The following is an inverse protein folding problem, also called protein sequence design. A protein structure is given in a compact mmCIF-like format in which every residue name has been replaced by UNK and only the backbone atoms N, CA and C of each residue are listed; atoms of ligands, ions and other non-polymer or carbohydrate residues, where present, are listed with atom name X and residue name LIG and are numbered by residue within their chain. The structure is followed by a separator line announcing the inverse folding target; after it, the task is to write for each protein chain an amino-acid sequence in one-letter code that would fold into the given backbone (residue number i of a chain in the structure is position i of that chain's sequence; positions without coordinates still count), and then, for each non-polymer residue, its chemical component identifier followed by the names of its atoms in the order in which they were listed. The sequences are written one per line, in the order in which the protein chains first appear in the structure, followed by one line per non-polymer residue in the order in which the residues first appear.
data_IF_423968263641
#
_entry.id   IF_423968263641
#
_cell.length_a   1.000
_cell.length_b   1.000
_cell.length_c   1.000
_cell.angle_alpha   90.00
_cell.angle_beta   90.00
_cell.angle_gamma   90.00
#
_symmetry.space_group_name_H-M   'P 1'
#
loop_
_entity.id
_entity.type
_entity.pdbx_description
1 polymer ?
#
# COMPACT_ATOMS: atom_id res chain seq x y z
N UNK A 1 -2.90 4.15 25.54
CA UNK A 1 -1.74 3.25 26.58
C UNK A 1 -1.54 1.86 25.81
N UNK A 2 -0.94 1.22 26.18
CA UNK A 2 -0.54 -0.09 24.83
C UNK A 2 -1.15 -1.10 25.86
N UNK A 3 -1.46 -1.85 25.88
CA UNK A 3 -1.60 -3.04 26.48
C UNK A 3 -0.30 -3.90 25.70
N UNK A 4 0.26 -3.98 26.88
CA UNK A 4 1.65 -5.69 26.35
C UNK A 4 0.88 -6.28 25.49
N UNK A 5 2.13 -6.94 25.02
CA UNK A 5 1.02 -8.60 23.91
C UNK A 5 0.84 -9.59 24.92
N UNK A 6 1.23 -9.49 26.08
CA UNK A 6 0.99 -10.27 27.15
C UNK A 6 -0.67 -10.48 27.61
N UNK A 7 -0.54 -8.92 27.75
CA UNK A 7 -2.03 -8.93 28.39
C UNK A 7 -3.07 -8.86 26.90
N UNK A 8 -2.59 -8.98 25.63
CA UNK A 8 -3.61 -9.08 24.75
C UNK A 8 -4.17 -10.55 24.13
N UNK A 9 -2.86 -11.41 24.50
CA UNK A 9 -3.14 -13.01 24.77
C UNK A 9 -4.04 -13.77 25.77
N UNK A 10 -3.53 -12.21 27.19
CA UNK A 10 -4.98 -12.91 28.10
C UNK A 10 -6.18 -12.99 28.17
N UNK A 11 -6.53 -11.18 27.41
CA UNK A 11 -8.15 -11.39 27.00
C UNK A 11 -8.08 -12.49 26.19
N UNK A 12 -7.41 -12.68 24.87
CA UNK A 12 -8.65 -13.93 23.97
C UNK A 12 -8.43 -14.67 24.88
N UNK A 13 -7.55 -15.65 25.68
CA UNK A 13 -8.07 -16.34 26.59
C UNK A 13 -8.83 -16.42 27.66
N UNK A 14 -9.08 -15.35 28.40
CA UNK A 14 -9.89 -14.55 28.91
C UNK A 14 -11.39 -15.20 28.30
N UNK A 15 -11.72 -14.12 27.37
CA UNK A 15 -12.95 -14.35 26.39
C UNK A 15 -13.14 -15.83 26.18
N UNK A 16 -12.08 -16.65 25.63
CA UNK A 16 -12.08 -17.78 25.43
C UNK A 16 -12.56 -18.98 25.94
N UNK A 17 -11.77 -18.74 27.67
CA UNK A 17 -12.15 -19.87 28.97
C UNK A 17 -13.70 -19.12 29.07
N UNK A 18 -14.61 -17.87 29.31
CA UNK A 18 -15.74 -17.40 29.10
C UNK A 18 -17.08 -18.14 28.78
N UNK A 19 -16.02 -18.13 27.01
CA UNK A 19 -17.52 -18.82 26.45
C UNK A 19 -17.36 -20.40 26.73
N UNK A 20 -15.93 -20.80 26.62
CA UNK A 20 -16.56 -22.30 27.44
C UNK A 20 -16.39 -22.52 28.41
N UNK A 21 -17.16 -21.81 29.65
CA UNK A 21 -17.93 -21.65 30.58
C UNK A 21 -19.22 -22.01 30.72
N UNK A 22 -19.87 -20.66 29.68
CA UNK A 22 -21.41 -20.52 29.19
C UNK A 22 -21.74 -21.87 28.20
N UNK A 23 -20.88 -22.46 27.47
CA UNK A 23 -20.90 -23.83 27.33
C UNK A 23 -21.82 -25.01 28.21
N UNK A 24 -20.25 -25.20 28.75
CA UNK A 24 -20.85 -26.43 29.69
C UNK A 24 -21.57 -25.83 30.79
N UNK A 25 -21.78 -24.69 31.23
CA UNK A 25 -23.35 -24.67 32.01
C UNK A 25 -24.27 -25.10 31.36
N UNK A 26 -24.43 -24.17 30.03
CA UNK A 26 -25.64 -24.53 29.44
C UNK A 26 -25.95 -25.93 28.88
N UNK A 27 -24.96 -26.82 28.62
CA UNK A 27 -25.01 -28.30 28.73
C UNK A 27 -25.57 -29.02 29.82
N UNK A 28 -25.12 -28.91 30.99
CA UNK A 28 -25.38 -29.32 32.11
C UNK A 28 -26.71 -29.10 32.70
N UNK A 29 -27.39 -27.94 32.20
CA UNK A 29 -28.67 -27.33 32.36
C UNK A 29 -29.93 -28.03 31.67
N UNK A 30 -29.15 -28.46 30.34
CA UNK A 30 -29.74 -28.87 29.28
C UNK A 30 -29.94 -29.95 29.36
N UNK A 31 -29.23 -31.32 30.28
CA UNK A 31 -29.00 -32.19 30.79
C UNK A 31 -29.69 -32.50 32.04
N UNK A 32 -29.75 -31.36 32.91
CA UNK A 32 -30.74 -31.46 34.07
C UNK A 32 -31.88 -31.11 33.73
N UNK A 33 -32.68 -30.21 32.95
CA UNK A 33 -33.86 -30.25 32.22
C UNK A 33 -34.28 -31.61 31.46
N UNK A 34 -33.35 -32.37 31.00
CA UNK A 34 -33.60 -33.52 30.54
C UNK A 34 -33.97 -34.77 31.62
N UNK A 35 -32.91 -34.61 32.31
CA UNK A 35 -33.49 -35.55 33.08
C UNK A 35 -34.70 -35.39 34.48
N UNK A 36 -35.13 -34.15 34.82
CA UNK A 36 -36.03 -33.67 35.28
C UNK A 36 -37.70 -34.05 34.59
N UNK A 37 -37.35 -33.88 33.11
CA UNK A 37 -38.44 -34.44 32.03
C UNK A 37 -38.48 -36.01 32.11
N UNK A 38 -37.54 -36.87 32.56
CA UNK A 38 -37.50 -37.77 31.91
C UNK A 38 -38.15 -38.60 33.57
N UNK A 39 -37.58 -37.80 35.13
CA UNK A 39 -37.93 -38.64 36.10
C UNK A 39 -39.82 -38.02 36.41
N UNK A 40 -41.02 -37.26 35.12
CA UNK A 40 -41.79 -36.88 36.24
C UNK A 40 -42.59 -37.62 34.75
N UNK A 41 -43.45 -39.08 35.36
CA UNK A 41 -43.99 -39.88 34.35
C UNK A 41 -44.85 -38.86 33.43
N UNK A 42 -44.52 -39.13 32.18
CA UNK A 42 -45.09 -38.71 31.21
C UNK A 42 -46.13 -38.23 31.05
N UNK A 43 -46.98 -37.10 31.52
CA UNK A 43 -48.45 -36.80 31.84
C UNK A 43 -49.34 -37.45 30.69
N UNK A 44 -48.95 -38.11 29.37
CA UNK A 44 -49.78 -39.16 28.37
C UNK A 44 -49.38 -39.65 27.77
N UNK A 45 -49.58 -40.86 26.97
CA UNK A 45 -49.11 -41.83 26.24
C UNK A 45 -48.17 -41.05 24.98
N UNK A 46 -48.64 -40.31 24.31
CA UNK A 46 -48.09 -39.63 22.90
C UNK A 46 -46.85 -38.47 23.53
N UNK A 47 -46.65 -38.36 24.66
CA UNK A 47 -45.35 -37.45 24.75
C UNK A 47 -44.13 -38.75 24.80
N UNK A 48 -44.13 -39.90 25.82
CA UNK A 48 -43.46 -41.07 25.57
C UNK A 48 -42.93 -41.86 24.32
N UNK A 49 -44.00 -41.51 22.98
CA UNK A 49 -43.72 -42.01 21.70
C UNK A 49 -42.31 -40.94 20.97
N UNK A 50 -42.49 -39.73 21.47
CA UNK A 50 -41.91 -38.55 20.58
C UNK A 50 -40.19 -38.23 20.90
N UNK A 51 -39.79 -38.71 21.72
CA UNK A 51 -38.36 -38.55 22.38
C UNK A 51 -37.43 -39.64 21.73
N UNK A 52 -37.04 -39.38 20.26
CA UNK A 52 -36.26 -39.64 20.14
C UNK A 52 -34.90 -39.64 20.20
N UNK A 53 -33.98 -40.37 20.96
CA UNK A 53 -32.11 -40.00 21.07
C UNK A 53 -31.66 -38.94 20.19
N UNK A 54 -31.74 -39.43 18.64
CA UNK A 54 -31.70 -38.86 17.83
C UNK A 54 -31.52 -37.21 17.53
N UNK A 55 -33.06 -36.64 18.10
CA UNK A 55 -33.57 -35.75 18.08
C UNK A 55 -32.84 -34.97 18.97
N UNK A 56 -32.57 -35.20 20.27
CA UNK A 56 -32.43 -34.91 21.25
C UNK A 56 -30.11 -34.59 20.66
N UNK A 57 -29.91 -35.88 20.52
CA UNK A 57 -28.43 -35.21 19.80
C UNK A 57 -28.29 -34.50 18.60
N UNK A 58 -28.95 -34.44 18.05
CA UNK A 58 -29.08 -32.84 16.73
C UNK A 58 -29.33 -32.13 17.69
N UNK A 59 -30.23 -31.51 18.65
CA UNK A 59 -30.37 -30.59 19.69
C UNK A 59 -28.88 -29.45 19.72
N UNK A 60 -28.39 -30.54 20.69
CA UNK A 60 -27.11 -30.77 21.35
C UNK A 60 -26.53 -30.16 20.43
N UNK A 61 -26.26 -30.72 19.72
CA UNK A 61 -24.82 -30.76 18.34
C UNK A 61 -25.28 -29.15 17.95
N UNK A 62 -26.54 -28.67 17.92
CA UNK A 62 -26.70 -27.94 17.31
C UNK A 62 -26.80 -26.50 17.95
N UNK A 63 -26.48 -26.92 19.51
CA UNK A 63 -26.44 -25.85 20.45
C UNK A 63 -24.40 -25.65 20.30
N UNK A 64 -24.05 -26.64 20.47
CA UNK A 64 -22.37 -26.90 20.45
C UNK A 64 -21.87 -25.97 19.15
N UNK A 65 -22.64 -26.45 18.22
CA UNK A 65 -22.04 -25.68 16.79
C UNK A 65 -22.64 -24.02 16.63
N UNK A 66 -23.53 -23.56 17.07
CA UNK A 66 -24.20 -22.27 17.25
C UNK A 66 -22.93 -21.44 18.28
N UNK A 67 -22.64 -22.20 19.46
CA UNK A 67 -21.25 -21.43 20.31
C UNK A 67 -19.97 -21.66 19.62
N UNK A 68 -19.50 -22.57 18.82
CA UNK A 68 -18.25 -22.47 18.52
C UNK A 68 -18.45 -21.61 17.24
N UNK A 69 -19.66 -21.18 16.25
CA UNK A 69 -19.48 -19.99 15.49
C UNK A 69 -19.19 -18.80 15.93
N UNK A 70 -20.16 -18.76 17.48
CA UNK A 70 -19.88 -17.52 17.76
C UNK A 70 -18.54 -17.15 18.27
N UNK A 71 -18.25 -18.00 19.12
CA UNK A 71 -16.70 -17.58 19.62
C UNK A 71 -15.95 -17.63 18.34
N UNK A 72 -15.77 -18.47 17.68
CA UNK A 72 -14.90 -18.26 16.05
C UNK A 72 -14.80 -16.64 15.85
N UNK A 73 -16.49 -16.15 15.24
CA UNK A 73 -16.98 -15.04 14.56
C UNK A 73 -16.14 -13.64 15.37
N UNK A 74 -16.33 -13.87 17.18
CA UNK A 74 -15.81 -13.07 17.76
C UNK A 74 -14.36 -12.44 18.06
N UNK A 75 -13.90 -14.15 17.73
CA UNK A 75 -12.12 -14.18 17.51
C UNK A 75 -12.01 -13.66 16.38
N UNK A 76 -11.89 -13.56 15.09
CA UNK A 76 -11.91 -12.83 14.15
C UNK A 76 -12.33 -11.47 14.44
N UNK A 77 -13.81 -11.01 14.43
CA UNK A 77 -14.12 -9.69 14.35
C UNK A 77 -12.63 -8.97 15.81
N UNK A 78 -12.35 -9.79 16.75
CA UNK A 78 -11.08 -9.03 17.65
C UNK A 78 -9.76 -9.25 16.94
N UNK A 79 -9.66 -9.98 16.15
CA UNK A 79 -8.22 -10.20 15.26
C UNK A 79 -8.02 -8.97 14.26
N UNK A 80 -9.39 -8.86 13.69
CA UNK A 80 -9.63 -7.58 12.82
C UNK A 80 -9.50 -6.85 13.11
N UNK A 81 -10.47 -6.06 14.41
CA UNK A 81 -9.72 -4.47 14.93
C UNK A 81 -8.63 -4.18 15.20
N UNK A 82 -8.12 -5.33 15.60
CA UNK A 82 -6.60 -5.36 16.38
C UNK A 82 -5.27 -4.64 14.95
N UNK A 83 -6.00 -5.51 13.75
CA UNK A 83 -5.36 -5.80 12.55
C UNK A 83 -5.07 -3.89 12.21
N UNK A 84 -6.94 -3.45 12.13
CA UNK A 84 -6.83 -1.77 11.91
C UNK A 84 -6.28 -0.79 12.92
N UNK A 85 -6.18 -1.28 14.05
CA UNK A 85 -5.78 -0.57 15.01
C UNK A 85 -4.16 -0.15 14.89
N UNK A 86 -3.92 -1.48 14.82
CA UNK A 86 -2.13 -1.38 14.43
C UNK A 86 -1.74 -0.83 12.91
N UNK A 87 -2.70 -0.37 12.00
CA UNK A 87 -2.25 0.00 11.10
C UNK A 87 -3.02 1.34 11.44
N UNK A 88 -3.74 1.92 11.51
CA UNK A 88 -3.72 3.31 11.70
C UNK A 88 -2.61 3.97 12.62
N UNK A 89 -2.54 3.46 13.55
CA UNK A 89 -1.45 3.74 14.43
C UNK A 89 0.03 3.59 13.85
N UNK A 90 0.49 2.66 13.16
CA UNK A 90 1.19 2.98 12.35
C UNK A 90 1.44 3.87 10.94
N UNK A 91 -0.05 4.37 10.66
CA UNK A 91 -0.19 5.32 9.64
C UNK A 91 -0.21 6.84 10.74
N UNK A 92 -0.66 7.23 11.73
CA UNK A 92 -0.25 8.06 12.90
C UNK A 92 0.87 7.97 13.60
N UNK A 93 1.33 7.08 13.52
CA UNK A 93 3.59 7.44 14.01
C UNK A 93 4.25 7.43 12.93
N UNK A 94 3.54 7.44 11.84
CA UNK A 94 4.71 7.78 10.55
C UNK A 94 4.98 8.85 10.08
N UNK A 95 5.48 9.55 11.41
CA UNK A 95 5.94 11.23 11.62
C UNK A 95 7.11 11.37 10.59
N UNK A 96 7.45 10.44 9.85
CA UNK A 96 8.80 10.72 9.07
C UNK A 96 8.58 10.27 7.70
N UNK A 97 7.66 10.90 6.96
CA UNK A 97 7.57 10.68 5.54
C UNK A 97 8.49 11.23 4.48
N UNK A 98 9.30 10.17 4.13
CA UNK A 98 9.52 10.56 2.66
C UNK A 98 9.10 11.42 1.28
N UNK A 99 9.69 12.46 1.12
CA UNK A 99 8.95 13.19 0.23
C UNK A 99 10.37 13.40 -0.96
N UNK A 100 9.92 13.77 -2.51
CA UNK A 100 11.12 13.94 -3.33
C UNK A 100 10.24 14.93 -4.13
N UNK A 101 11.79 15.69 -4.23
CA UNK A 101 11.06 17.50 -5.01
C UNK A 101 12.88 17.21 -6.33
N UNK A 102 12.43 17.44 -7.08
CA UNK A 102 13.04 17.78 -8.33
C UNK A 102 14.47 18.59 -7.84
N UNK A 103 15.36 18.48 -7.59
CA UNK A 103 16.52 19.71 -7.08
C UNK A 103 17.06 20.20 -8.42
N UNK A 104 17.53 19.10 -9.61
CA UNK A 104 18.29 20.01 -10.49
C UNK A 104 17.81 18.81 -11.87
N UNK A 105 17.57 19.30 -13.08
CA UNK A 105 17.90 18.46 -14.21
C UNK A 105 19.20 18.86 -15.12
N UNK A 106 19.71 17.94 -15.73
CA UNK A 106 20.85 18.08 -16.18
C UNK A 106 20.33 17.60 -18.07
N UNK A 107 21.03 17.94 -18.54
CA UNK A 107 20.76 17.27 -19.94
C UNK A 107 22.69 17.37 -20.77
N UNK A 108 23.20 15.98 -20.60
CA UNK A 108 24.53 16.07 -20.37
C UNK A 108 25.22 17.14 -19.79
N UNK A 109 25.84 17.76 -20.70
CA UNK A 109 26.37 18.55 -19.08
C UNK A 109 26.05 19.63 -18.67
N UNK A 110 24.77 20.03 -19.23
CA UNK A 110 24.15 21.63 -19.14
C UNK A 110 23.18 21.09 -18.20
N UNK A 111 22.94 22.02 -17.14
CA UNK A 111 22.30 21.81 -16.27
C UNK A 111 20.85 22.53 -16.52
N UNK A 112 19.65 21.82 -16.51
CA UNK A 112 18.24 22.76 -16.75
C UNK A 112 17.67 24.06 -15.94
N UNK A 113 17.20 25.03 -16.83
CA UNK A 113 16.38 26.24 -15.88
C UNK A 113 15.76 26.00 -15.60
N UNK A 114 15.04 26.40 -14.07
CA UNK A 114 13.99 26.46 -13.30
C UNK A 114 13.19 27.26 -14.47
N UNK A 115 11.74 26.53 -15.02
CA UNK A 115 11.10 27.12 -15.36
C UNK A 115 9.74 27.89 -14.37
N UNK A 116 9.60 27.00 -13.57
CA UNK A 116 8.50 28.13 -12.00
C UNK A 116 8.72 27.61 -11.35
N UNK A 117 8.23 28.29 -10.45
CA UNK A 117 8.42 27.92 -8.67
C UNK A 117 7.03 26.84 -8.19
N UNK A 118 6.51 26.22 -9.43
CA UNK A 118 5.95 24.99 -9.16
C UNK A 118 7.04 23.30 -9.08
N UNK A 119 8.49 23.83 -9.18
CA UNK A 119 9.15 22.94 -9.45
C UNK A 119 9.23 22.07 -11.26
N UNK A 120 9.47 23.18 -11.84
CA UNK A 120 9.54 22.75 -13.17
C UNK A 120 10.27 22.86 -13.82
N UNK A 121 11.37 22.14 -14.75
CA UNK A 121 13.01 22.47 -15.22
C UNK A 121 12.47 22.18 -17.05
N UNK A 122 13.06 23.90 -17.32
CA UNK A 122 13.18 23.12 -18.88
C UNK A 122 14.32 23.19 -19.24
N UNK A 123 14.92 22.25 -20.20
CA UNK A 123 16.33 22.35 -21.08
C UNK A 123 16.31 22.21 -21.81
N UNK A 124 16.88 22.69 -23.41
CA UNK A 124 17.50 22.72 -24.34
C UNK A 124 18.19 21.94 -24.61
N UNK A 125 17.62 20.42 -25.69
CA UNK A 125 18.51 19.41 -25.93
C UNK A 125 18.69 19.50 -27.66
N UNK A 126 20.07 19.11 -27.96
CA UNK A 126 20.20 19.24 -29.45
C UNK A 126 19.90 17.61 -29.59
N UNK A 127 20.06 17.50 -30.97
CA UNK A 127 19.43 15.95 -31.50
C UNK A 127 20.31 14.48 -31.18
N UNK A 128 21.22 15.07 -30.28
CA UNK A 128 22.09 14.03 -30.10
C UNK A 128 22.08 13.30 -28.28
N UNK A 129 21.29 14.38 -28.03
CA UNK A 129 20.99 13.67 -26.16
C UNK A 129 19.89 12.76 -26.11
N UNK A 130 20.56 11.35 -25.89
CA UNK A 130 19.40 10.64 -25.63
C UNK A 130 18.94 10.11 -24.19
N UNK A 131 19.10 10.58 -23.29
CA UNK A 131 19.19 10.42 -21.98
C UNK A 131 19.50 12.01 -21.49
N UNK A 132 18.26 12.27 -19.85
CA UNK A 132 18.76 13.44 -19.04
C UNK A 132 18.99 12.92 -17.82
N UNK A 133 19.74 13.61 -16.85
CA UNK A 133 19.76 13.42 -15.43
C UNK A 133 18.92 14.20 -14.68
N UNK A 134 18.07 13.40 -13.43
CA UNK A 134 16.77 14.37 -13.39
C UNK A 134 17.47 13.86 -11.61
N UNK A 135 17.95 14.75 -10.98
CA UNK A 135 18.36 14.68 -9.58
C UNK A 135 17.08 14.92 -8.58
N UNK A 136 16.84 14.20 -7.76
CA UNK A 136 15.38 14.16 -6.85
C UNK A 136 16.48 14.27 -5.52
N UNK A 137 15.56 14.90 -4.52
CA UNK A 137 16.35 15.67 -2.79
C UNK A 137 14.95 15.03 -2.25
N UNK A 138 15.58 13.66 -1.02
CA UNK A 138 14.54 13.92 -0.42
C UNK A 138 14.26 15.45 0.86
N UNK A 139 13.52 15.51 0.47
CA UNK A 139 12.97 16.63 1.55
C UNK A 139 12.20 16.14 2.47
N UNK A 140 11.43 15.63 2.82
CA UNK A 140 10.75 14.52 4.20
C UNK A 140 11.28 13.88 5.18
N UNK A 141 10.52 13.90 5.84
CA UNK A 141 11.28 13.84 7.68
C UNK A 141 12.42 12.00 7.76
N UNK A 142 11.75 11.77 6.82
CA UNK A 142 12.21 10.38 6.97
C UNK A 142 13.29 10.04 5.84
N UNK A 143 14.01 8.45 5.77
CA UNK A 143 14.63 8.22 4.69
C UNK A 143 13.55 7.36 3.55
N UNK A 144 14.03 7.27 2.12
CA UNK A 144 13.17 6.14 1.56
C UNK A 144 14.34 5.17 1.40
N UNK A 145 13.53 3.94 1.38
CA UNK A 145 14.24 2.73 1.48
C UNK A 145 13.30 2.06 -0.18
N UNK A 146 13.91 0.90 -0.78
CA UNK A 146 13.53 0.44 -1.73
C UNK A 146 12.77 1.22 -2.79
N UNK A 147 13.76 1.79 -3.23
CA UNK A 147 13.38 2.60 -4.41
C UNK A 147 13.21 2.06 -5.72
N UNK A 148 12.45 2.48 -6.15
CA UNK A 148 12.11 1.53 -7.56
C UNK A 148 11.62 2.51 -8.87
N UNK A 149 12.73 2.42 -9.49
CA UNK A 149 12.00 3.80 -10.85
C UNK A 149 11.38 3.01 -12.09
N UNK A 150 10.25 3.61 -12.48
CA UNK A 150 9.66 2.38 -13.88
C UNK A 150 10.68 2.82 -14.94
N UNK A 151 11.04 1.67 -15.32
CA UNK A 151 12.03 1.46 -16.44
C UNK A 151 11.74 2.06 -18.06
N UNK A 152 12.21 2.20 -18.78
CA UNK A 152 12.35 2.59 -20.51
C UNK A 152 11.83 1.30 -21.04
N UNK A 153 10.57 0.29 -21.04
CA UNK A 153 10.67 -0.68 -21.60
C UNK A 153 11.06 -2.03 -21.69
N UNK A 154 10.44 -2.98 -22.58
CA UNK A 154 10.83 -4.40 -22.61
C UNK A 154 12.51 -4.53 -22.40
N UNK A 155 12.78 -5.56 -21.52
CA UNK A 155 14.96 -5.77 -21.62
C UNK A 155 15.59 -4.76 -21.37
N UNK A 156 15.33 -3.72 -20.80
CA UNK A 156 16.25 -2.69 -20.04
C UNK A 156 16.01 -3.47 -18.74
N UNK A 157 17.64 -4.12 -18.22
CA UNK A 157 17.32 -4.80 -16.98
C UNK A 157 18.01 -3.32 -15.62
N UNK A 158 16.63 -3.82 -14.77
CA UNK A 158 16.69 -2.86 -13.21
C UNK A 158 18.53 -2.80 -13.10
N UNK A 159 19.11 -1.45 -12.94
CA UNK A 159 20.15 -1.27 -12.14
C UNK A 159 20.52 -2.02 -10.87
N UNK A 160 20.21 -2.87 -10.70
CA UNK A 160 20.68 -3.37 -9.33
C UNK A 160 21.10 -2.69 -7.79
N UNK A 161 21.93 -1.57 -8.47
CA UNK A 161 22.34 -0.62 -7.17
C UNK A 161 20.87 0.05 -6.66
N UNK A 162 20.56 0.31 -7.51
CA UNK A 162 18.67 1.14 -7.35
C UNK A 162 17.48 0.55 -6.56
N UNK A 163 18.18 -1.17 -6.72
CA UNK A 163 16.67 -1.39 -5.82
C UNK A 163 17.18 -1.41 -4.46
N UNK A 164 17.93 -1.79 -3.83
CA UNK A 164 18.71 -1.58 -2.42
C UNK A 164 18.87 -0.16 -1.74
N UNK A 165 19.25 0.85 -2.68
CA UNK A 165 19.49 2.30 -2.33
C UNK A 165 18.20 2.77 -1.58
N UNK A 166 19.35 3.00 -0.13
CA UNK A 166 18.92 4.19 0.36
C UNK A 166 18.84 5.54 0.47
N UNK A 167 18.13 6.25 0.34
CA UNK A 167 18.02 7.93 0.51
C UNK A 167 17.57 8.47 1.71
N UNK A 168 18.84 8.71 2.63
CA UNK A 168 18.39 9.88 3.91
C UNK A 168 17.50 10.85 3.29
N UNK A 169 17.18 11.34 4.96
CA UNK A 169 16.28 12.79 4.43
C UNK A 169 17.54 14.10 4.40
N UNK A 170 17.30 15.41 3.84
CA UNK A 170 18.31 15.68 2.57
C UNK A 170 18.93 15.70 1.64
N UNK A 171 19.55 14.09 1.38
CA UNK A 171 20.27 13.95 0.40
C UNK A 171 19.56 13.39 -0.91
N UNK A 172 20.46 13.74 -1.98
CA UNK A 172 19.76 13.21 -3.34
C UNK A 172 20.45 11.93 -3.80
N UNK A 173 19.45 11.80 -4.92
CA UNK A 173 19.90 10.29 -5.68
C UNK A 173 19.43 11.18 -6.99
N UNK A 174 20.35 10.96 -7.89
CA UNK A 174 20.49 11.17 -9.21
C UNK A 174 19.34 9.77 -9.90
N UNK A 175 19.02 9.90 -11.20
CA UNK A 175 18.15 8.84 -12.08
C UNK A 175 18.43 9.54 -13.54
N UNK A 176 19.31 8.21 -14.29
CA UNK A 176 18.99 8.43 -15.70
C UNK A 176 17.61 8.44 -16.33
N UNK A 177 17.35 9.16 -17.61
CA UNK A 177 15.66 9.04 -17.58
C UNK A 177 16.00 9.13 -19.58
N UNK A 178 15.41 8.10 -19.96
CA UNK A 178 15.51 7.76 -21.39
C UNK A 178 14.97 9.46 -22.10
N UNK A 179 15.39 10.37 -22.93
CA UNK A 179 14.63 10.70 -24.00
C UNK A 179 13.93 9.99 -25.48
N UNK A 180 12.36 10.31 -25.08
CA UNK A 180 11.75 9.64 -26.28
C UNK A 180 12.75 10.35 -28.17
N UNK A 181 12.61 9.12 -28.31
CA UNK A 181 13.18 9.42 -30.07
C UNK A 181 12.04 9.21 -31.19
N UNK A 182 11.54 10.49 -31.39
CA UNK A 182 10.39 10.50 -32.31
C UNK A 182 10.49 11.37 -32.87
N UNK A 183 9.88 11.42 -34.40
CA UNK A 183 9.38 12.62 -35.02
C UNK A 183 8.68 13.34 -34.39
N UNK A 184 7.62 12.85 -33.53
CA UNK A 184 6.53 13.59 -33.05
C UNK A 184 6.92 14.97 -32.61
N UNK A 185 5.69 16.26 -33.03
CA UNK A 185 6.07 17.44 -32.66
C UNK A 185 6.28 17.62 -31.09
N UNK A 186 4.94 16.60 -30.39
CA UNK A 186 4.82 16.79 -29.34
C UNK A 186 5.29 15.09 -28.76
N UNK A 187 6.10 14.87 -27.68
CA UNK A 187 5.83 13.83 -26.96
C UNK A 187 5.61 13.62 -24.97
N UNK A 188 4.69 13.32 -24.58
CA UNK A 188 4.41 13.12 -23.38
C UNK A 188 4.73 11.57 -23.06
N UNK A 189 5.96 11.61 -21.38
CA UNK A 189 6.83 10.47 -21.02
C UNK A 189 5.99 10.84 -19.55
N UNK A 190 5.31 10.06 -18.81
CA UNK A 190 5.24 9.71 -16.96
C UNK A 190 5.90 8.80 -16.78
N UNK A 191 6.46 8.99 -15.94
CA UNK A 191 7.22 8.06 -15.01
C UNK A 191 7.09 7.91 -13.91
N UNK A 192 6.47 6.90 -12.88
CA UNK A 192 6.38 6.55 -11.50
C UNK A 192 7.87 6.17 -10.49
N UNK A 193 7.79 6.48 -9.57
CA UNK A 193 8.79 6.82 -8.73
C UNK A 193 7.74 5.77 -7.41
N UNK A 194 8.62 4.77 -7.35
CA UNK A 194 8.18 3.86 -5.75
C UNK A 194 8.67 3.76 -4.75
N UNK A 195 8.78 4.20 -3.54
CA UNK A 195 9.62 4.09 -2.18
C UNK A 195 9.04 3.51 -1.25
N UNK A 196 9.49 2.68 -0.02
CA UNK A 196 9.48 3.11 0.98
C UNK A 196 9.62 3.82 2.12
N UNK A 197 8.74 3.56 3.43
CA UNK A 197 9.52 4.51 4.42
C UNK A 197 10.21 3.08 5.66
N UNK A 198 10.96 3.66 6.42
CA UNK A 198 11.30 2.89 7.82
C UNK A 198 10.14 1.50 8.50
N UNK A 199 9.39 1.94 7.90
CA UNK A 199 8.18 1.15 8.55
C UNK A 199 7.21 0.20 7.31
N UNK A 200 7.70 0.53 6.08
CA UNK A 200 7.44 -0.32 4.96
C UNK A 200 5.63 0.32 4.12
N UNK A 201 5.92 1.34 4.63
CA UNK A 201 4.39 1.98 3.75
C UNK A 201 5.17 2.36 2.57
N UNK A 202 4.67 1.75 1.77
CA UNK A 202 4.82 2.08 0.20
C UNK A 202 3.89 3.15 -0.63
N UNK A 203 4.97 4.51 -1.14
CA UNK A 203 4.87 5.79 -1.49
C UNK A 203 5.16 5.49 -3.34
N UNK A 204 4.21 6.31 -3.53
CA UNK A 204 3.98 6.11 -5.43
C UNK A 204 4.09 8.06 -6.38
N UNK A 205 5.41 8.21 -6.45
CA UNK A 205 5.07 9.67 -6.86
C UNK A 205 4.98 9.62 -8.64
N UNK A 206 4.90 10.39 -9.07
CA UNK A 206 4.57 10.74 -10.62
C UNK A 206 5.44 12.13 -11.34
N UNK A 207 6.21 11.55 -12.09
CA UNK A 207 6.59 12.75 -12.86
C UNK A 207 6.33 12.78 -14.33
N UNK A 208 6.11 14.08 -14.98
CA UNK A 208 5.58 14.30 -16.39
C UNK A 208 6.92 15.01 -17.07
N UNK A 209 7.05 14.27 -18.04
CA UNK A 209 8.44 14.61 -19.13
C UNK A 209 7.42 15.24 -20.26
N UNK A 210 7.36 16.21 -20.87
CA UNK A 210 7.17 16.56 -22.11
C UNK A 210 8.52 17.00 -22.94
N UNK A 211 8.29 16.51 -24.45
CA UNK A 211 9.67 16.40 -25.18
C UNK A 211 8.84 17.28 -26.35
N UNK A 212 9.11 18.44 -26.43
CA UNK A 212 8.68 19.53 -27.83
C UNK A 212 10.05 19.43 -29.17
N UNK A 213 9.85 19.15 -30.29
CA UNK A 213 10.05 19.44 -31.05
C UNK A 213 10.43 20.46 -31.54
N UNK A 214 11.46 21.53 -31.94
CA UNK A 214 11.20 22.93 -32.44
C UNK A 214 12.45 23.17 -33.63
N UNK A 215 11.23 22.91 -35.03
CA UNK A 215 12.26 23.32 -36.10
C UNK A 215 13.05 24.74 -36.01
N UNK A 216 14.34 24.64 -36.15
CA UNK A 216 14.66 25.91 -36.06
C UNK A 216 14.93 26.66 -37.72
N UNK A 217 14.13 27.63 -37.97
CA UNK A 217 14.19 27.94 -39.52
C UNK A 217 15.38 29.20 -39.72
N UNK A 218 15.68 29.13 -40.91
CA UNK A 218 16.64 30.56 -41.17
C UNK A 218 15.55 31.57 -41.33
N UNK A 219 15.95 32.43 -40.55
CA UNK A 219 14.55 33.81 -40.65
C UNK A 219 14.79 34.31 -42.35
N UNK A 220 15.71 34.21 -43.10
CA UNK A 220 16.03 34.62 -44.17
C UNK A 220 15.36 33.95 -45.28
N UNK A 221 15.80 32.26 -45.34
CA UNK A 221 15.45 31.56 -46.60
C UNK A 221 14.78 30.55 -46.52
N UNK A 222 13.79 30.61 -45.00
CA UNK A 222 12.48 29.51 -45.01
C UNK A 222 13.37 27.99 -44.95
N UNK A 223 14.73 27.56 -45.30
CA UNK A 223 15.31 26.78 -44.77
C UNK A 223 15.38 26.04 -43.43
N UNK A 224 14.96 25.08 -43.07
CA UNK A 224 15.00 23.97 -41.71
C UNK A 224 17.11 23.90 -41.25
N UNK A 225 17.35 25.00 -40.33
CA UNK A 225 18.71 24.69 -40.11
C UNK A 225 18.95 24.02 -38.90
N UNK A 226 18.15 23.40 -38.28
CA UNK A 226 18.45 22.16 -37.53
C UNK A 226 16.67 21.85 -36.76
N UNK A 227 16.53 21.30 -35.88
CA UNK A 227 15.97 20.66 -34.83
C UNK A 227 16.32 21.00 -33.39
N UNK A 228 15.90 21.44 -32.76
CA UNK A 228 16.18 21.40 -31.26
C UNK A 228 14.92 21.24 -30.06
N UNK A 229 15.10 20.22 -29.22
CA UNK A 229 13.75 20.20 -28.43
C UNK A 229 13.73 20.62 -27.64
N UNK A 230 13.23 21.00 -27.07
CA UNK A 230 12.82 21.64 -25.28
C UNK A 230 12.17 20.37 -24.69
N UNK A 231 12.91 19.87 -23.62
CA UNK A 231 12.14 19.08 -22.36
C UNK A 231 11.61 19.94 -21.21
N UNK A 232 10.53 19.40 -20.81
CA UNK A 232 10.15 19.78 -19.36
C UNK A 232 9.76 19.02 -18.79
N UNK A 233 10.35 19.25 -17.66
CA UNK A 233 9.92 17.87 -16.57
C UNK A 233 9.07 18.52 -15.20
N UNK A 234 8.08 18.18 -14.55
CA UNK A 234 7.35 18.38 -13.53
C UNK A 234 6.84 17.34 -13.03
N UNK A 235 6.51 17.70 -11.61
CA UNK A 235 6.07 16.63 -10.86
C UNK A 235 3.93 16.71 -11.10
N UNK A 236 3.75 15.49 -11.31
CA UNK A 236 2.36 15.40 -11.99
C UNK A 236 1.26 16.13 -10.63
N UNK A 237 1.29 15.58 -9.74
CA UNK A 237 0.77 15.52 -8.37
C UNK A 237 1.26 15.23 -6.96
N UNK A 238 0.68 14.99 -6.09
CA UNK A 238 0.53 14.63 -4.53
C UNK A 238 1.18 13.23 -5.08
N UNK A 239 2.10 12.74 -3.41
CA UNK A 239 2.95 12.01 -2.87
C UNK A 239 1.28 10.94 -3.08
N UNK A 240 1.43 9.57 -3.35
CA UNK A 240 0.15 8.81 -3.36
C UNK A 240 0.27 7.48 -2.23
N UNK A 241 0.04 7.12 -0.98
CA UNK A 241 0.22 6.28 -0.64
C UNK A 241 -0.26 5.03 -1.22
N UNK A 242 0.32 4.12 -1.30
CA UNK A 242 0.26 2.54 -1.45
C UNK A 242 -0.92 1.60 -0.91
N UNK A 243 -1.94 1.33 -1.21
CA UNK A 243 -2.74 0.34 0.05
C UNK A 243 -2.11 -0.48 -0.45
N UNK A 244 -2.10 -2.17 0.42
CA UNK A 244 -1.28 -3.41 -0.15
C UNK A 244 -2.59 -4.12 -0.28
#
# INVERSE_FOLDING_TARGET
MGLSSTNRKRTIACTAIITSVVVVVATILAFIAFNCAFKQEAPSEWMRANCDFGEFLGYLGSCVAAVATVALATVSYVQTKWAYEDQERREQENTKRPFFVIASVKCGDEKAEAFNANGAFECSASKAVHSIEIVLQNVGDGPANNYHWELDGFGVSPDAELELSCVPSACSKSQMVRVPQGNDVVVNVVKSLEYENILGCKYRQQFRMTCRLSVVRDMVDSHALGAERQIFVQPLGPQKVLKD
#
